data_IF_788583825414
#
_entry.id   IF_788583825414
#
_cell.length_a   1.000
_cell.length_b   1.000
_cell.length_c   1.000
_cell.angle_alpha   90.00
_cell.angle_beta   90.00
_cell.angle_gamma   90.00
#
_symmetry.space_group_name_H-M   'P 1'
#
loop_
_entity.id
_entity.type
_entity.pdbx_description
1 polymer ?
#
# COMPACT_ATOMS: atom_id res chain seq x y z
N UNK A 1 20.15 14.83 60.86
CA UNK A 1 20.85 13.44 60.90
C UNK A 1 21.39 13.56 59.30
N UNK A 2 23.08 13.59 58.72
CA UNK A 2 23.70 13.79 57.82
C UNK A 2 24.73 12.22 57.66
N UNK A 3 23.91 11.75 56.13
CA UNK A 3 24.88 11.00 55.77
C UNK A 3 25.88 11.10 55.07
N UNK A 4 26.95 10.55 55.42
CA UNK A 4 28.33 10.84 54.51
C UNK A 4 28.51 8.99 54.05
N UNK A 5 28.86 9.29 52.61
CA UNK A 5 29.37 8.66 52.11
C UNK A 5 31.12 8.07 51.80
N UNK A 6 31.39 7.53 51.74
CA UNK A 6 33.11 6.94 51.38
C UNK A 6 33.53 6.90 49.90
N UNK A 7 34.11 7.52 49.41
CA UNK A 7 34.61 7.57 47.84
C UNK A 7 35.64 6.11 48.71
N UNK A 8 35.20 5.14 47.35
CA UNK A 8 36.52 4.50 46.89
C UNK A 8 37.40 4.66 45.65
N UNK A 9 38.32 4.59 45.60
CA UNK A 9 39.63 4.73 44.71
C UNK A 9 39.88 3.78 43.70
N UNK A 10 40.08 4.00 42.51
CA UNK A 10 40.92 3.82 41.10
C UNK A 10 40.96 2.28 41.35
N UNK A 11 40.49 1.50 40.19
CA UNK A 11 41.42 0.58 39.20
C UNK A 11 41.85 1.11 37.99
N UNK A 12 42.88 1.63 37.55
CA UNK A 12 43.28 1.81 36.54
C UNK A 12 43.69 -0.11 35.67
N UNK A 13 43.27 -0.62 34.85
CA UNK A 13 43.99 -1.56 34.54
C UNK A 13 44.04 -1.89 32.83
N UNK A 14 45.19 -1.36 32.35
CA UNK A 14 45.75 -2.25 31.21
C UNK A 14 45.22 -1.86 29.94
N UNK A 15 45.97 -1.20 28.82
CA UNK A 15 45.83 -1.39 27.03
C UNK A 15 45.33 -2.80 27.04
N UNK A 16 44.61 -3.07 26.37
CA UNK A 16 44.93 -4.79 25.13
C UNK A 16 44.60 -3.72 24.09
N UNK A 17 45.92 -4.21 23.16
CA UNK A 17 45.91 -3.81 21.84
C UNK A 17 45.03 -4.33 21.07
N UNK A 18 44.34 -3.41 20.07
CA UNK A 18 43.59 -4.40 19.17
C UNK A 18 44.56 -5.34 18.19
N UNK A 19 43.74 -6.28 18.00
CA UNK A 19 44.12 -7.22 16.92
C UNK A 19 43.42 -6.91 15.65
N UNK A 20 44.56 -6.65 14.68
CA UNK A 20 44.38 -6.14 13.20
C UNK A 20 43.55 -6.79 12.90
N UNK A 21 42.32 -7.34 12.78
CA UNK A 21 40.89 -7.87 11.69
C UNK A 21 41.34 -8.08 10.22
N UNK A 22 41.73 -8.67 10.20
CA UNK A 22 41.88 -8.88 8.61
C UNK A 22 40.87 -8.21 7.85
N UNK A 23 41.37 -6.95 6.81
CA UNK A 23 40.09 -6.58 6.26
C UNK A 23 39.99 -7.66 5.02
N UNK A 24 38.87 -8.26 5.20
CA UNK A 24 38.65 -9.26 4.02
C UNK A 24 37.73 -8.07 2.88
N UNK A 25 38.92 -8.13 1.64
CA UNK A 25 38.54 -7.26 0.46
C UNK A 25 36.93 -8.00 0.47
N UNK A 26 36.05 -7.48 0.86
CA UNK A 26 34.90 -7.80 -0.07
C UNK A 26 35.25 -7.76 -1.33
N UNK A 27 34.60 -8.37 -2.63
CA UNK A 27 34.45 -8.85 -3.70
C UNK A 27 33.83 -7.40 -4.18
N UNK A 28 34.16 -6.70 -5.49
CA UNK A 28 33.63 -5.50 -5.35
C UNK A 28 32.11 -6.17 -5.96
N UNK A 29 31.04 -5.44 -5.30
CA UNK A 29 29.55 -5.23 -5.58
C UNK A 29 29.79 -4.81 -6.79
N UNK A 30 29.38 -5.98 -8.19
CA UNK A 30 29.29 -5.65 -9.21
C UNK A 30 27.73 -5.97 -9.31
N UNK A 31 27.38 -4.35 -9.01
CA UNK A 31 25.71 -3.84 -9.19
C UNK A 31 25.60 -4.53 -10.84
N UNK A 32 24.89 -4.97 -11.14
CA UNK A 32 24.65 -5.07 -12.51
C UNK A 32 23.13 -4.02 -12.11
N UNK A 33 23.23 -3.45 -12.77
CA UNK A 33 22.35 -2.24 -12.33
C UNK A 33 21.13 -3.28 -14.03
N UNK A 34 20.06 -3.31 -13.25
CA UNK A 34 19.43 -3.78 -14.23
C UNK A 34 18.73 -3.19 -15.59
N UNK A 35 19.31 -3.19 -16.85
CA UNK A 35 18.90 -2.27 -17.72
C UNK A 35 17.37 -2.58 -17.97
N UNK A 36 16.77 -0.68 -17.50
CA UNK A 36 15.39 -0.29 -17.38
C UNK A 36 15.12 -0.69 -19.23
N UNK A 37 14.80 -2.21 -19.13
CA UNK A 37 14.50 -2.42 -20.84
C UNK A 37 13.01 -1.38 -20.75
N UNK A 38 12.63 -0.47 -20.99
CA UNK A 38 11.27 0.06 -21.57
C UNK A 38 10.13 -0.82 -21.65
N UNK A 39 9.26 -1.11 -20.68
CA UNK A 39 8.68 -2.04 -20.88
C UNK A 39 7.67 -1.55 -22.56
N UNK A 40 8.05 -2.53 -23.28
CA UNK A 40 7.57 -2.54 -24.80
C UNK A 40 5.76 -2.73 -24.83
N UNK A 41 5.46 -1.64 -25.50
CA UNK A 41 3.93 -1.38 -25.20
C UNK A 41 3.47 -2.42 -25.88
N UNK A 42 2.95 -3.71 -25.17
CA UNK A 42 2.35 -4.73 -26.09
C UNK A 42 0.64 -3.97 -27.06
N UNK A 43 0.21 -4.60 -27.82
CA UNK A 43 -0.78 -4.31 -28.48
C UNK A 43 -1.91 -4.03 -27.95
N UNK A 44 -2.75 -3.52 -27.57
CA UNK A 44 -3.71 -2.99 -26.62
C UNK A 44 -4.64 -5.10 -26.85
N UNK A 45 -4.83 -5.08 -26.10
CA UNK A 45 -5.80 -6.59 -25.58
C UNK A 45 -7.37 -6.47 -26.42
N UNK A 46 -7.87 -7.11 -26.59
CA UNK A 46 -9.91 -6.99 -26.93
C UNK A 46 -10.32 -6.85 -25.48
N UNK A 47 -11.20 -5.83 -25.61
CA UNK A 47 -11.86 -5.78 -24.39
C UNK A 47 -12.72 -6.70 -23.48
N UNK A 48 -13.11 -7.84 -24.17
CA UNK A 48 -13.49 -8.74 -23.93
C UNK A 48 -12.44 -9.45 -23.23
N UNK A 49 -11.01 -10.10 -23.58
CA UNK A 49 -10.12 -10.39 -22.80
C UNK A 49 -9.99 -9.41 -21.49
N UNK A 50 -9.74 -8.13 -21.63
CA UNK A 50 -9.39 -7.34 -20.27
C UNK A 50 -11.04 -7.32 -19.61
N UNK A 51 -11.93 -7.63 -19.53
CA UNK A 51 -13.37 -7.66 -18.92
C UNK A 51 -12.87 -9.73 -18.15
N UNK A 52 -13.01 -10.34 -18.56
CA UNK A 52 -12.49 -11.24 -18.67
C UNK A 52 -11.41 -11.99 -17.32
N UNK A 53 -10.34 -11.00 -17.56
CA UNK A 53 -8.69 -11.36 -16.78
C UNK A 53 -8.87 -10.78 -15.84
N UNK A 54 -9.70 -9.59 -15.93
CA UNK A 54 -9.59 -8.95 -14.51
C UNK A 54 -8.41 -8.35 -13.84
N UNK A 55 -7.16 -8.12 -14.60
CA UNK A 55 -5.86 -8.07 -14.20
C UNK A 55 -5.47 -6.64 -14.62
N UNK A 56 -5.69 -5.60 -13.94
CA UNK A 56 -5.53 -4.45 -13.41
C UNK A 56 -4.13 -3.78 -14.65
N UNK A 57 -3.21 -4.75 -13.15
CA UNK A 57 -1.73 -4.03 -12.98
C UNK A 57 -1.32 -4.28 -14.22
N UNK A 58 -1.18 -5.52 -15.14
CA UNK A 58 -0.73 -5.48 -16.72
C UNK A 58 -1.34 -4.36 -17.68
N UNK A 59 -2.62 -4.68 -17.96
CA UNK A 59 -3.48 -4.03 -18.65
C UNK A 59 -3.51 -2.83 -18.73
N UNK A 60 -3.51 -1.82 -17.49
CA UNK A 60 -3.67 -0.22 -17.85
C UNK A 60 -2.30 0.20 -16.76
N UNK A 61 -1.00 0.27 -17.66
CA UNK A 61 -0.26 1.20 -16.65
C UNK A 61 -0.91 2.89 -17.01
N UNK A 62 -0.59 3.70 -16.23
CA UNK A 62 -0.86 5.23 -16.81
C UNK A 62 -0.14 6.16 -17.14
N UNK A 63 0.76 5.54 -17.70
CA UNK A 63 1.69 5.55 -18.82
C UNK A 63 1.27 5.73 -20.26
N UNK A 64 0.68 4.75 -20.46
CA UNK A 64 -0.06 4.04 -21.34
C UNK A 64 -1.29 4.62 -21.88
N UNK A 65 -2.12 5.05 -20.69
CA UNK A 65 -3.39 5.55 -20.33
C UNK A 65 -3.33 6.73 -20.86
N UNK A 66 -2.11 7.72 -20.15
CA UNK A 66 -2.27 8.88 -20.48
C UNK A 66 -1.77 9.86 -22.08
N UNK A 67 -1.21 8.17 -22.40
CA UNK A 67 -0.44 8.52 -24.13
C UNK A 67 -0.88 7.95 -25.27
N UNK A 68 -1.77 7.05 -24.92
CA UNK A 68 -2.22 6.27 -25.82
C UNK A 68 -3.87 6.17 -25.64
N UNK A 69 -4.70 6.85 -26.96
CA UNK A 69 -5.66 6.97 -26.72
C UNK A 69 -6.91 5.64 -26.82
N UNK A 70 -6.19 5.20 -27.38
CA UNK A 70 -6.90 3.29 -27.93
C UNK A 70 -6.60 3.05 -26.05
N UNK A 71 -5.74 2.83 -25.41
CA UNK A 71 -5.63 2.26 -24.10
C UNK A 71 -6.50 2.81 -22.83
N UNK A 72 -6.39 4.18 -23.34
CA UNK A 72 -7.33 5.15 -22.26
C UNK A 72 -9.21 4.73 -22.38
N UNK A 73 -9.44 4.57 -24.17
CA UNK A 73 -10.76 4.05 -24.51
C UNK A 73 -10.99 3.15 -23.85
N UNK A 74 -9.96 1.87 -23.76
CA UNK A 74 -10.21 0.69 -23.57
C UNK A 74 -10.57 0.62 -21.81
N UNK A 75 -9.44 1.38 -21.17
CA UNK A 75 -9.89 1.95 -19.23
C UNK A 75 -11.32 2.18 -18.99
N UNK A 76 -11.56 3.42 -19.69
CA UNK A 76 -12.90 3.83 -19.67
C UNK A 76 -13.91 3.04 -19.87
N UNK A 77 -14.14 2.07 -20.67
CA UNK A 77 -15.16 0.99 -21.12
C UNK A 77 -15.34 -0.25 -20.42
N UNK A 78 -14.08 -0.77 -19.43
CA UNK A 78 -13.74 -1.46 -18.74
C UNK A 78 -14.40 -1.34 -17.29
N UNK A 79 -13.78 0.34 -17.10
CA UNK A 79 -14.23 0.93 -15.84
C UNK A 79 -16.29 1.24 -15.73
N UNK A 80 -16.84 1.45 -17.23
CA UNK A 80 -18.18 1.67 -17.33
C UNK A 80 -19.09 0.31 -17.15
N UNK A 81 -18.23 -0.96 -17.73
CA UNK A 81 -17.99 -2.34 -16.93
C UNK A 81 -18.04 -2.93 -15.68
N UNK A 82 -17.28 -2.25 -14.84
CA UNK A 82 -17.21 -2.47 -13.62
C UNK A 82 -18.39 -1.58 -12.84
N UNK A 83 -18.57 -0.32 -13.04
CA UNK A 83 -19.34 0.19 -12.83
C UNK A 83 -21.20 -0.49 -12.60
N UNK A 84 -21.41 -0.96 -13.62
CA UNK A 84 -22.57 -1.75 -14.15
C UNK A 84 -22.81 -3.13 -13.29
N UNK A 85 -21.45 -3.29 -13.06
CA UNK A 85 -21.47 -4.62 -12.22
C UNK A 85 -21.19 -4.67 -11.00
N UNK A 86 -20.93 -3.27 -10.31
CA UNK A 86 -20.55 -2.88 -8.71
C UNK A 86 -20.91 -3.83 -7.74
N UNK A 87 -21.86 -4.24 -7.76
CA UNK A 87 -22.63 -5.07 -6.76
C UNK A 87 -22.29 -6.20 -6.67
N UNK A 88 -22.59 -7.01 -8.14
CA UNK A 88 -21.83 -8.25 -8.13
C UNK A 88 -20.29 -7.93 -7.77
N UNK A 89 -19.26 -7.13 -8.23
CA UNK A 89 -18.56 -7.29 -8.02
C UNK A 89 -17.76 -7.39 -6.22
N UNK A 90 -18.51 -6.22 -5.16
CA UNK A 90 -18.51 -5.66 -4.31
C UNK A 90 -18.62 -7.20 -3.08
N UNK A 91 -19.74 -7.37 -3.31
CA UNK A 91 -19.95 -8.89 -2.66
C UNK A 91 -19.29 -9.86 -3.28
N UNK A 92 -18.74 -10.02 -4.33
CA UNK A 92 -17.59 -11.53 -4.18
C UNK A 92 -16.53 -11.22 -4.09
N UNK A 93 -15.44 -9.89 -4.05
CA UNK A 93 -14.28 -9.65 -4.15
C UNK A 93 -13.47 -9.70 -2.63
N UNK A 94 -14.44 -8.52 -1.98
CA UNK A 94 -13.71 -8.72 -0.44
C UNK A 94 -14.81 -9.02 0.19
N UNK A 95 -14.39 -10.12 1.26
CA UNK A 95 -15.10 -10.43 2.45
C UNK A 95 -14.57 -9.96 4.19
N UNK A 96 -16.17 -10.17 4.96
CA UNK A 96 -15.26 -10.37 6.26
C UNK A 96 -14.45 -11.71 6.59
N UNK A 97 -13.41 -11.72 7.39
CA UNK A 97 -12.22 -13.18 7.59
C UNK A 97 -11.42 -12.90 6.56
N UNK A 98 -11.19 -12.57 5.36
CA UNK A 98 -10.48 -12.31 4.08
C UNK A 98 -9.02 -11.63 4.73
N UNK A 99 -7.82 -12.58 4.47
CA UNK A 99 -6.70 -11.98 4.55
C UNK A 99 -6.28 -11.24 3.91
N UNK A 100 -5.13 -9.89 3.88
CA UNK A 100 -4.59 -9.35 3.61
C UNK A 100 -2.95 -9.06 3.35
N UNK A 101 -2.29 -9.72 2.48
CA UNK A 101 -1.31 -9.34 2.52
C UNK A 101 -0.47 -8.44 2.38
N UNK A 102 0.02 -7.11 3.15
CA UNK A 102 1.04 -6.06 2.68
C UNK A 102 2.20 -6.38 2.38
N UNK A 103 2.37 -6.47 0.64
CA UNK A 103 4.34 -6.68 0.60
C UNK A 103 5.00 -5.67 0.36
N UNK A 104 6.05 -5.57 0.60
CA UNK A 104 7.15 -4.28 0.18
C UNK A 104 6.88 -4.55 -1.52
N UNK A 105 6.24 -3.78 -2.02
CA UNK A 105 5.94 -3.60 -3.46
C UNK A 105 6.08 -2.38 -3.40
N UNK A 106 7.15 -1.97 -4.10
CA UNK A 106 7.81 -1.66 -5.21
C UNK A 106 6.86 0.39 -5.34
N UNK A 107 7.95 1.28 -5.28
CA UNK A 107 8.26 2.55 -5.95
C UNK A 107 7.17 3.73 -5.60
N UNK A 108 5.62 3.18 -4.33
CA UNK A 108 5.52 4.17 -3.69
C UNK A 108 5.96 4.91 -2.89
N UNK A 109 6.93 5.64 -2.91
CA UNK A 109 7.85 6.04 -2.33
C UNK A 109 7.30 7.34 -1.89
N UNK A 110 6.27 7.16 -0.90
CA UNK A 110 5.62 8.19 -0.35
C UNK A 110 6.10 8.66 1.29
N UNK A 111 7.06 9.00 1.30
CA UNK A 111 7.97 10.16 2.69
C UNK A 111 7.38 9.42 3.59
N UNK A 112 8.18 8.62 4.28
CA UNK A 112 8.21 8.34 5.78
C UNK A 112 7.89 9.88 6.48
N UNK A 113 7.20 10.11 6.77
CA UNK A 113 7.00 11.11 8.13
C UNK A 113 7.84 10.57 9.11
N UNK A 114 8.83 11.60 9.96
CA UNK A 114 9.95 10.59 10.78
C UNK A 114 9.47 9.99 12.12
N UNK A 115 7.91 9.81 12.23
CA UNK A 115 7.52 9.11 12.71
C UNK A 115 6.81 7.66 12.69
N UNK A 116 7.65 6.96 11.81
CA UNK A 116 6.86 5.61 11.43
C UNK A 116 7.12 4.98 12.32
N UNK A 117 6.13 4.54 13.00
CA UNK A 117 5.71 3.32 13.95
C UNK A 117 6.56 2.24 13.31
N UNK A 118 7.16 1.37 14.07
CA UNK A 118 7.32 0.24 14.20
C UNK A 118 6.73 -0.86 13.46
N UNK A 119 5.65 -0.83 13.08
CA UNK A 119 4.78 -1.85 12.20
C UNK A 119 5.68 -1.50 10.46
N UNK A 120 5.77 -0.37 10.07
CA UNK A 120 6.11 0.27 9.08
C UNK A 120 7.79 -0.10 8.43
N UNK A 121 7.97 -0.25 9.42
CA UNK A 121 9.70 -1.35 9.29
C UNK A 121 9.80 -2.59 8.76
N UNK A 122 8.51 -3.00 9.26
CA UNK A 122 8.58 -4.48 8.58
C UNK A 122 7.67 -4.35 7.60
N UNK A 123 8.38 -4.62 6.45
CA UNK A 123 8.01 -4.92 4.70
C UNK A 123 7.17 -5.73 4.35
N UNK A 124 6.99 -6.42 5.41
CA UNK A 124 5.77 -7.13 5.06
C UNK A 124 4.71 -7.30 6.06
N UNK A 125 3.66 -7.63 6.63
CA UNK A 125 2.81 -7.78 7.24
C UNK A 125 1.63 -8.22 6.48
N UNK A 126 0.53 -8.91 7.62
CA UNK A 126 -0.80 -9.24 7.06
C UNK A 126 -2.09 -8.48 8.41
N UNK A 127 -2.76 -8.49 7.54
CA UNK A 127 -4.38 -8.09 8.30
C UNK A 127 -5.38 -9.04 8.08
N UNK A 128 -6.34 -9.23 9.16
CA UNK A 128 -7.65 -9.85 8.90
C UNK A 128 -8.51 -8.59 8.96
N UNK A 129 -9.33 -8.98 7.72
CA UNK A 129 -10.08 -8.06 7.64
C UNK A 129 -11.54 -8.85 8.62
N UNK A 130 -12.04 -7.96 9.55
CA UNK A 130 -13.14 -8.08 10.40
C UNK A 130 -14.52 -7.54 10.19
N UNK A 131 -15.11 -6.66 10.15
CA UNK A 131 -16.55 -5.57 9.91
C UNK A 131 -16.29 -4.29 9.02
N UNK A 132 -17.14 -4.90 8.19
CA UNK A 132 -17.20 -3.79 6.75
C UNK A 132 -17.87 -2.48 7.28
N UNK A 133 -17.01 -1.29 7.05
CA UNK A 133 -17.52 0.20 7.35
C UNK A 133 -18.26 0.46 6.32
N UNK A 134 -19.18 1.35 6.96
CA UNK A 134 -19.96 2.53 5.71
C UNK A 134 -19.06 3.47 5.50
N UNK A 135 -18.83 3.63 4.15
CA UNK A 135 -17.52 4.27 3.55
C UNK A 135 -18.34 5.19 2.08
N UNK A 136 -19.19 5.83 1.47
CA UNK A 136 -19.05 5.82 0.45
C UNK A 136 -18.25 5.89 -0.73
N UNK A 137 -17.26 6.40 0.13
CA UNK A 137 -16.07 6.64 -1.19
C UNK A 137 -15.19 5.48 -1.28
N UNK A 138 -15.00 4.81 -0.59
CA UNK A 138 -14.20 3.07 -0.61
C UNK A 138 -14.33 2.27 0.23
N UNK A 139 -13.85 1.01 -0.14
CA UNK A 139 -14.58 -0.32 0.73
C UNK A 139 -13.42 -0.19 2.52
N UNK A 140 -13.96 0.36 3.47
CA UNK A 140 -13.62 0.30 4.60
C UNK A 140 -13.75 -0.56 5.78
N UNK A 141 -12.81 -1.07 6.16
CA UNK A 141 -12.79 -2.19 7.53
C UNK A 141 -12.08 -1.78 8.29
N UNK A 142 -12.87 -2.32 9.80
CA UNK A 142 -11.87 -2.53 10.85
C UNK A 142 -10.92 -4.09 10.38
N UNK A 143 -10.24 -4.19 11.05
CA UNK A 143 -9.14 -5.12 10.62
C UNK A 143 -8.39 -5.62 12.24
N UNK A 144 -7.70 -6.54 12.32
CA UNK A 144 -6.27 -7.30 13.21
C UNK A 144 -5.36 -7.32 12.45
N UNK A 145 -4.09 -6.97 12.96
CA UNK A 145 -2.88 -7.57 12.88
C UNK A 145 -2.98 -8.77 13.01
N UNK A 146 -2.61 -9.75 12.20
CA UNK A 146 -2.17 -11.14 12.18
C UNK A 146 -0.39 -11.48 12.15
N UNK A 147 -0.02 -10.66 11.80
CA UNK A 147 1.71 -10.93 11.43
C UNK A 147 2.40 -10.04 11.15
N UNK A 148 3.69 -9.64 11.38
CA UNK A 148 5.01 -8.66 11.21
C UNK A 148 5.66 -9.61 10.81
N UNK A 149 6.51 -9.22 9.40
CA UNK A 149 7.59 -10.62 8.54
C UNK A 149 7.07 -11.91 9.01
N UNK A 150 7.54 -12.27 9.66
CA UNK A 150 7.79 -14.14 10.02
C UNK A 150 6.92 -14.37 10.99
N UNK A 151 6.86 -13.12 12.44
CA UNK A 151 6.45 -13.01 14.09
C UNK A 151 5.08 -13.19 13.94
N UNK A 152 4.30 -13.98 13.93
CA UNK A 152 2.82 -14.47 14.00
C UNK A 152 2.43 -14.10 15.72
N UNK A 153 1.79 -12.51 15.87
CA UNK A 153 1.34 -12.06 16.85
C UNK A 153 0.31 -12.82 17.69
N UNK A 154 -0.10 -12.90 19.03
CA UNK A 154 -0.96 -13.62 19.38
C UNK A 154 -2.53 -13.27 19.23
N UNK A 155 -3.05 -14.18 19.47
CA UNK A 155 -4.91 -13.89 19.55
C UNK A 155 -5.03 -12.96 20.52
N UNK A 156 -5.21 -12.44 20.86
CA UNK A 156 -5.67 -11.51 22.01
C UNK A 156 -6.58 -10.73 21.91
N UNK A 157 -7.76 -10.72 21.97
CA UNK A 157 -8.65 -9.96 21.93
C UNK A 157 -8.21 -8.22 22.63
N UNK A 158 -7.75 -8.18 23.67
CA UNK A 158 -7.23 -7.10 24.08
C UNK A 158 -6.27 -6.39 23.88
N UNK A 159 -5.11 -6.61 23.01
CA UNK A 159 -3.69 -6.14 22.78
C UNK A 159 -3.45 -5.93 20.83
N UNK A 160 -4.52 -6.57 20.28
CA UNK A 160 -4.66 -5.98 18.94
C UNK A 160 -5.55 -4.59 18.79
N UNK A 161 -4.42 -3.56 19.07
CA UNK A 161 -4.57 -2.21 18.50
C UNK A 161 -5.75 -1.91 17.11
N UNK A 162 -7.07 -1.92 17.20
CA UNK A 162 -7.47 -2.02 16.35
C UNK A 162 -8.00 -0.76 14.97
N UNK A 163 -7.14 -1.96 14.07
CA UNK A 163 -6.66 -0.89 13.05
C UNK A 163 -8.32 -0.74 11.94
N UNK A 164 -8.36 0.83 11.38
CA UNK A 164 -9.09 0.85 10.25
C UNK A 164 -8.84 0.56 8.86
N UNK A 165 -8.66 -0.11 7.42
CA UNK A 165 -8.33 -0.40 6.34
C UNK A 165 -8.92 0.43 5.39
N UNK A 166 -8.65 1.22 4.56
CA UNK A 166 -9.32 1.76 3.63
C UNK A 166 -8.76 1.54 2.27
N UNK A 167 -9.61 0.92 1.70
CA UNK A 167 -9.49 -0.35 -0.10
C UNK A 167 -9.48 0.84 -1.32
N UNK A 168 -9.06 1.20 -1.91
CA UNK A 168 -9.10 1.46 -2.68
C UNK A 168 -8.87 0.46 -4.55
N UNK A 169 -9.97 0.68 -4.90
CA UNK A 169 -9.76 -0.20 -6.42
C UNK A 169 -10.39 0.62 -7.32
N UNK A 170 -10.07 0.43 -8.76
CA UNK A 170 -10.76 1.02 -9.73
C UNK A 170 -11.83 0.62 -10.37
N UNK A 171 -11.94 -0.31 -9.80
CA UNK A 171 -13.31 -1.44 -10.30
C UNK A 171 -14.39 -0.82 -9.41
N UNK A 172 -14.15 -0.20 -8.11
CA UNK A 172 -15.29 0.75 -7.08
C UNK A 172 -15.71 2.05 -7.15
N UNK A 173 -14.79 2.73 -8.01
CA UNK A 173 -15.05 4.25 -7.93
C UNK A 173 -15.51 4.83 -9.48
N UNK A 174 -16.51 5.32 -9.16
CA UNK A 174 -17.33 6.07 -10.49
C UNK A 174 -16.14 6.82 -11.15
N UNK A 175 -16.46 6.08 -12.58
CA UNK A 175 -16.21 6.70 -13.83
C UNK A 175 -16.59 7.98 -13.73
N UNK A 176 -16.24 9.06 -14.39
CA UNK A 176 -17.03 10.18 -14.97
C UNK A 176 -17.80 9.97 -15.90
N UNK A 177 -18.96 10.15 -16.10
CA UNK A 177 -20.17 9.75 -17.05
C UNK A 177 -19.34 10.13 -18.24
N UNK A 178 -19.37 9.39 -19.12
CA UNK A 178 -19.06 9.76 -20.19
C UNK A 178 -20.61 10.29 -21.45
N UNK A 179 -21.51 10.15 -20.47
CA UNK A 179 -22.80 11.28 -21.05
C UNK A 179 -22.53 12.33 -21.06
N UNK A 180 -21.71 13.58 -20.68
CA UNK A 180 -21.04 14.26 -21.51
C UNK A 180 -20.53 14.46 -22.62
N UNK A 181 -21.75 14.55 -23.48
CA UNK A 181 -20.83 14.40 -25.24
C UNK A 181 -19.86 14.77 -25.37
N UNK A 182 -18.91 15.87 -24.85
CA UNK A 182 -17.73 15.99 -25.69
C UNK A 182 -16.68 14.88 -25.18
N UNK A 183 -16.86 14.40 -26.18
CA UNK A 183 -15.90 13.09 -27.09
C UNK A 183 -13.87 13.40 -26.96
N UNK A 184 -14.19 14.85 -26.78
CA UNK A 184 -12.71 15.35 -26.42
C UNK A 184 -12.06 15.64 -25.00
N UNK A 185 -11.18 13.64 -24.70
CA UNK A 185 -10.73 14.55 -23.85
C UNK A 185 -10.11 15.90 -23.22
N UNK A 186 -10.23 16.33 -22.51
CA UNK A 186 -9.82 17.87 -21.71
C UNK A 186 -8.58 16.70 -21.10
N UNK A 187 -7.07 17.26 -21.33
CA UNK A 187 -6.31 17.04 -20.49
C UNK A 187 -6.49 17.95 -19.05
N UNK A 188 -6.63 17.13 -18.27
CA UNK A 188 -7.36 17.49 -16.47
C UNK A 188 -8.30 16.99 -16.24
N UNK A 189 -9.06 15.85 -17.33
CA UNK A 189 -10.49 15.31 -16.68
C UNK A 189 -9.77 14.54 -15.66
N UNK A 190 -10.27 14.26 -14.77
CA UNK A 190 -10.16 13.70 -13.53
C UNK A 190 -9.98 11.66 -13.84
N UNK A 191 -8.94 11.39 -14.68
CA UNK A 191 -8.48 9.81 -14.83
C UNK A 191 -8.05 9.37 -13.13
N UNK A 192 -8.82 9.86 -12.08
CA UNK A 192 -8.21 9.56 -10.82
C UNK A 192 -8.13 8.17 -10.64
N UNK A 193 -6.68 7.43 -10.45
CA UNK A 193 -7.02 5.95 -10.16
C UNK A 193 -6.84 6.10 -8.70
N UNK A 194 -7.05 4.82 -8.35
CA UNK A 194 -7.54 4.17 -6.71
C UNK A 194 -5.71 4.69 -5.96
N UNK A 195 -4.71 4.64 -6.99
CA UNK A 195 -3.16 5.56 -6.29
C UNK A 195 -3.56 6.77 -5.97
N UNK A 196 -4.31 7.58 -6.82
CA UNK A 196 -4.41 9.09 -7.10
C UNK A 196 -5.46 9.41 -5.20
N UNK A 197 -6.34 8.84 -5.33
CA UNK A 197 -7.17 8.29 -4.19
C UNK A 197 -6.77 8.28 -3.15
N UNK A 198 -5.56 7.36 -2.79
CA UNK A 198 -4.88 7.42 -2.02
C UNK A 198 -3.65 8.51 -1.34
N UNK A 199 -3.08 8.65 -2.20
CA UNK A 199 -2.17 9.78 -2.56
C UNK A 199 -2.65 11.09 -1.97
N UNK A 200 -4.22 11.35 -2.31
CA UNK A 200 -4.87 12.80 -1.76
C UNK A 200 -5.29 12.78 -0.24
N UNK A 201 -5.73 11.54 -0.50
CA UNK A 201 -6.08 11.19 1.35
C UNK A 201 -4.92 10.98 2.35
N UNK A 202 -3.66 10.25 1.92
CA UNK A 202 -2.47 10.21 2.98
C UNK A 202 -2.31 11.60 2.93
N UNK A 203 -2.25 12.33 1.87
CA UNK A 203 -2.45 13.91 2.44
C UNK A 203 -3.20 14.66 3.10
N UNK A 204 -4.11 14.10 3.18
CA UNK A 204 -5.47 14.72 4.45
C UNK A 204 -5.24 14.46 5.53
N UNK A 205 -4.64 13.21 5.85
CA UNK A 205 -4.06 12.35 7.12
C UNK A 205 -2.85 13.19 7.40
N UNK A 206 -2.17 13.45 6.55
CA UNK A 206 -0.83 13.92 7.06
C UNK A 206 -0.84 15.55 7.16
N UNK A 207 -1.66 16.07 6.76
CA UNK A 207 -2.09 17.62 7.39
C UNK A 207 -2.74 17.80 8.89
N UNK A 208 -3.87 17.02 8.94
CA UNK A 208 -4.73 17.05 10.25
C UNK A 208 -4.06 16.03 11.20
N UNK A 209 -3.06 16.53 11.87
CA UNK A 209 -1.91 16.08 12.85
C UNK A 209 -2.58 16.82 14.14
N UNK A 210 -3.91 17.04 14.62
CA UNK A 210 -4.18 17.04 15.89
C UNK A 210 -5.27 16.59 16.23
N UNK A 211 -5.85 15.24 17.13
CA UNK A 211 -6.90 15.02 17.34
C UNK A 211 -7.37 13.69 16.89
N UNK A 212 -6.76 13.19 15.51
CA UNK A 212 -7.76 12.36 14.50
C UNK A 212 -6.87 10.90 14.36
N UNK A 213 -7.19 10.15 14.33
CA UNK A 213 -6.73 8.70 13.67
C UNK A 213 -5.46 9.13 13.41
N UNK A 214 -4.54 8.09 13.74
CA UNK A 214 -2.99 8.12 13.29
C UNK A 214 -3.58 7.34 11.74
N UNK A 215 -2.43 7.99 10.67
CA UNK A 215 -2.11 7.48 9.19
C UNK A 215 -1.03 6.49 9.54
N UNK A 216 -0.96 5.26 9.65
CA UNK A 216 0.13 3.99 9.27
C UNK A 216 0.86 4.31 8.01
N UNK A 217 0.02 4.67 6.77
CA UNK A 217 0.22 4.61 5.58
C UNK A 217 -0.36 4.36 4.25
N UNK A 218 0.31 4.20 3.00
CA UNK A 218 -0.21 3.53 2.02
C UNK A 218 0.52 2.33 1.91
N UNK A 219 -0.09 1.08 1.04
CA UNK A 219 0.33 -0.03 1.21
C UNK A 219 -0.30 -0.80 -0.09
N UNK A 220 -0.20 -1.69 -0.86
CA UNK A 220 -0.20 -2.58 -1.43
C UNK A 220 -0.27 -4.01 -1.26
N UNK A 221 -1.72 -4.14 -1.04
CA UNK A 221 -2.23 -5.66 -0.27
C UNK A 221 -2.60 -6.57 -1.61
N UNK A 222 -2.41 -7.62 -1.28
CA UNK A 222 -2.35 -8.93 -1.85
C UNK A 222 -3.65 -9.70 -1.30
N UNK A 223 -5.05 -9.87 -1.74
CA UNK A 223 -5.83 -10.76 -1.25
C UNK A 223 -5.40 -12.48 -0.86
N UNK A 224 -5.16 -12.78 -0.15
CA UNK A 224 -4.43 -14.19 0.01
C UNK A 224 -5.13 -15.39 -0.46
N UNK A 225 -6.20 -15.15 -0.46
CA UNK A 225 -7.17 -16.13 -1.21
C UNK A 225 -7.38 -16.40 -2.74
N UNK A 226 -6.95 -15.33 -3.70
CA UNK A 226 -7.11 -15.37 -4.96
C UNK A 226 -5.74 -14.36 -5.71
N UNK A 227 -4.95 -13.66 -4.98
CA UNK A 227 -4.08 -13.14 -5.67
C UNK A 227 -4.35 -12.17 -5.78
N UNK A 228 -5.77 -11.43 -5.64
CA UNK A 228 -6.38 -9.61 -6.08
C UNK A 228 -5.49 -9.10 -5.59
N UNK A 229 -4.91 -8.02 -6.35
CA UNK A 229 -4.04 -6.65 -5.85
C UNK A 229 -5.08 -5.48 -5.60
N UNK A 230 -4.98 -4.82 -4.28
CA UNK A 230 -5.91 -3.77 -4.03
C UNK A 230 -5.06 -2.82 -3.52
N UNK A 231 -5.34 -1.68 -3.44
CA UNK A 231 -4.30 -0.17 -2.96
C UNK A 231 -5.20 0.07 -1.47
N UNK A 232 -4.41 0.46 -0.43
CA UNK A 232 -4.86 1.00 0.50
C UNK A 232 -4.31 1.98 1.91
N UNK A 233 -4.91 2.15 2.87
CA UNK A 233 -4.76 3.21 3.41
C UNK A 233 -4.87 2.34 5.28
N UNK A 234 -3.86 2.29 5.77
CA UNK A 234 -3.48 1.50 7.19
C UNK A 234 -3.51 2.48 8.19
N UNK A 235 -4.99 2.67 9.06
CA UNK A 235 -5.08 3.55 10.15
C UNK A 235 -5.25 3.17 11.35
N UNK A 236 -5.48 3.94 12.59
CA UNK A 236 -5.24 3.88 13.67
C UNK A 236 -6.94 3.74 14.09
N UNK A 237 -7.96 2.84 14.33
CA UNK A 237 -9.15 3.78 15.11
C UNK A 237 -8.70 4.58 16.08
N UNK A 238 -9.52 5.67 16.01
CA UNK A 238 -9.37 6.41 17.29
C UNK A 238 -10.57 6.62 18.77
#
# INVERSE_FOLDING_TARGET
>A
MALSFPRSVVNSSRAGIPQASAIARRPPNVFITPSLTTPSLSEPQTDQHIILTRKRHSDFNPHAIQNDHRHAGQFLRWKEWNLKNQSMLKTKMIKTGDILVAGAATDIAYTHTAQASTLLDSRIFKIQLLDPLDSPDCLGFRCRLISIGDTVLPHTPSATSKFIVKLYDDRFFPSPSLDQGSIWYKPGDNHSSAEDYIRSELVAYNQQQRGRSRCHGAFKFVLSRNGHWLNGLLVEEA
#
